data_IF_545747665586
#
_entry.id   IF_545747665586
#
_cell.length_a   1.000
_cell.length_b   1.000
_cell.length_c   1.000
_cell.angle_alpha   90.00
_cell.angle_beta   90.00
_cell.angle_gamma   90.00
#
_symmetry.space_group_name_H-M   'P 1'
#
loop_
_entity.id
_entity.type
_entity.pdbx_description
1 polymer ?
#
# COMPACT_ATOMS: atom_id res chain seq x y z
N UNK A 1 -6.61 -13.24 -1.57
CA UNK A 1 -7.69 -12.26 -1.09
C UNK A 1 -7.06 -11.01 -0.95
N UNK A 2 -8.28 -9.80 -1.69
CA UNK A 2 -8.29 -8.67 -1.73
C UNK A 2 -9.05 -8.35 -0.72
N UNK A 3 -8.32 -6.71 -0.76
CA UNK A 3 -9.57 -5.88 0.09
C UNK A 3 -9.74 -4.57 -0.72
N UNK A 4 -10.26 -4.05 -0.91
CA UNK A 4 -10.79 -2.57 -1.37
C UNK A 4 -10.30 -1.45 -0.53
N UNK A 5 -10.59 -1.85 1.11
CA UNK A 5 -10.33 -0.75 1.73
C UNK A 5 -8.46 -0.35 1.94
N UNK A 6 -7.50 0.54 2.32
CA UNK A 6 -8.39 2.41 2.52
C UNK A 6 -9.32 2.44 1.02
N UNK A 7 -8.87 1.92 -0.03
CA UNK A 7 -9.30 3.06 -1.48
C UNK A 7 -10.85 3.38 -1.52
N UNK A 8 -11.85 3.15 -0.36
CA UNK A 8 -12.74 3.77 -0.75
C UNK A 8 -13.20 5.11 0.32
N UNK A 9 -11.56 5.40 0.37
CA UNK A 9 -11.65 6.85 0.97
C UNK A 9 -12.00 8.11 -0.17
N UNK A 10 -11.69 7.50 -1.76
CA UNK A 10 -11.59 8.28 -2.60
C UNK A 10 -13.73 8.27 -2.89
N UNK A 11 -14.46 7.88 -2.58
CA UNK A 11 -15.80 8.31 -2.11
C UNK A 11 -15.89 9.59 -0.94
N UNK A 12 -15.50 9.30 -0.21
CA UNK A 12 -15.20 10.72 0.54
C UNK A 12 -14.74 11.65 -0.13
N UNK A 13 -13.28 11.74 -0.89
CA UNK A 13 -13.18 12.94 -1.51
C UNK A 13 -13.87 13.03 -2.48
N UNK A 14 -14.88 12.44 -3.11
CA UNK A 14 -15.93 13.10 -3.80
C UNK A 14 -17.07 13.05 -3.25
N UNK A 15 -16.96 13.82 -2.07
CA UNK A 15 -18.15 14.27 -1.40
C UNK A 15 -19.62 12.78 -1.33
N UNK A 16 -19.04 11.89 -1.33
CA UNK A 16 -20.00 10.20 -1.32
C UNK A 16 -20.18 9.73 -0.35
N UNK A 17 -21.10 9.24 0.30
CA UNK A 17 -21.13 8.05 1.30
C UNK A 17 -19.87 6.82 1.07
N UNK A 18 -19.26 6.92 2.30
CA UNK A 18 -18.46 5.35 2.10
C UNK A 18 -19.27 4.13 1.99
N UNK A 19 -18.99 3.28 1.09
CA UNK A 19 -19.43 1.87 1.00
C UNK A 19 -19.32 1.11 2.14
N UNK A 20 -20.24 0.70 2.18
CA UNK A 20 -20.52 -0.18 3.72
C UNK A 20 -20.64 1.06 5.38
N UNK A 21 -21.29 1.68 4.97
CA UNK A 21 -21.57 2.99 5.69
C UNK A 21 -20.70 4.13 6.51
N UNK A 22 -20.92 5.37 7.20
CA UNK A 22 -20.24 5.64 7.82
C UNK A 22 -19.41 5.07 8.68
N UNK A 23 -18.17 5.41 9.13
CA UNK A 23 -17.25 5.03 10.38
C UNK A 23 -17.44 6.21 11.13
N UNK A 24 -17.42 6.02 11.99
CA UNK A 24 -17.46 7.18 13.36
C UNK A 24 -16.30 7.70 13.07
N UNK A 25 -16.37 9.11 13.39
CA UNK A 25 -15.64 10.15 12.81
C UNK A 25 -14.87 10.02 14.46
N UNK A 26 -14.26 9.92 14.26
CA UNK A 26 -12.67 10.25 15.65
C UNK A 26 -13.20 12.02 16.09
N UNK A 27 -13.28 12.30 17.51
CA UNK A 27 -13.29 14.16 17.64
C UNK A 27 -11.44 14.79 16.69
N UNK A 28 -12.06 16.53 16.86
CA UNK A 28 -11.14 16.70 15.99
C UNK A 28 -9.96 17.26 16.37
N UNK A 29 -9.71 16.96 17.54
CA UNK A 29 -8.45 16.70 18.40
C UNK A 29 -7.48 15.70 18.71
N UNK A 30 -8.05 14.43 17.98
CA UNK A 30 -7.67 13.03 18.28
C UNK A 30 -7.10 12.56 16.35
N UNK A 31 -7.87 14.10 15.26
CA UNK A 31 -7.54 14.00 14.08
C UNK A 31 -5.92 13.88 14.04
N UNK A 32 -4.66 12.98 13.46
CA UNK A 32 -3.59 13.24 13.00
C UNK A 32 -3.65 14.06 12.33
N UNK A 33 -2.29 14.64 12.51
CA UNK A 33 -1.51 16.14 11.83
C UNK A 33 -1.10 16.11 10.72
N UNK A 34 -1.10 17.08 9.53
CA UNK A 34 -0.67 17.33 8.53
C UNK A 34 0.48 16.38 8.18
N UNK A 35 0.97 15.56 6.99
CA UNK A 35 2.35 15.51 6.91
C UNK A 35 3.52 16.52 6.55
N UNK A 36 4.46 16.19 7.05
CA UNK A 36 5.98 16.94 6.64
C UNK A 36 6.05 18.05 5.23
N UNK A 37 5.80 16.87 4.93
CA UNK A 37 5.65 17.37 3.33
C UNK A 37 4.47 17.76 2.72
N UNK A 38 3.33 18.47 3.57
CA UNK A 38 2.16 18.22 2.98
C UNK A 38 2.32 19.83 2.03
N UNK A 39 2.83 20.54 2.12
CA UNK A 39 3.15 21.67 1.12
C UNK A 39 3.89 20.86 -0.27
N UNK A 40 2.83 21.77 -1.40
CA UNK A 40 3.66 21.55 -2.84
C UNK A 40 5.16 21.27 -2.92
N UNK A 41 5.69 20.63 -3.89
CA UNK A 41 7.34 20.66 -4.04
C UNK A 41 7.48 21.15 -4.89
N UNK A 42 7.96 22.60 -5.52
CA UNK A 42 8.36 23.98 -6.16
C UNK A 42 8.87 23.40 -7.00
N UNK A 43 9.50 22.57 -7.12
CA UNK A 43 10.61 21.81 -8.02
C UNK A 43 9.65 20.14 -8.58
N UNK A 44 8.84 20.41 -8.71
CA UNK A 44 7.57 19.42 -9.27
C UNK A 44 8.05 19.77 -11.03
N UNK A 45 7.64 18.61 -11.56
CA UNK A 45 7.74 18.75 -13.21
C UNK A 45 6.10 19.31 -13.64
N UNK A 46 5.82 19.80 -14.51
CA UNK A 46 4.54 20.71 -15.27
C UNK A 46 3.64 19.16 -15.72
N UNK A 47 4.34 17.94 -15.53
CA UNK A 47 3.07 17.15 -15.70
C UNK A 47 2.54 16.94 -14.76
N UNK A 48 3.10 17.10 -13.55
CA UNK A 48 2.19 16.90 -12.19
C UNK A 48 1.55 18.12 -11.90
N UNK A 49 1.61 19.42 -12.15
CA UNK A 49 0.42 20.37 -12.21
C UNK A 49 -1.07 19.56 -13.31
N UNK A 50 -0.38 19.24 -14.70
CA UNK A 50 -1.62 18.66 -15.40
C UNK A 50 -2.57 17.54 -14.44
N UNK A 51 -1.47 16.75 -14.36
CA UNK A 51 -2.51 15.26 -13.02
C UNK A 51 -2.51 15.92 -12.19
N UNK A 52 -2.52 17.07 -11.20
CA UNK A 52 -3.10 17.37 -10.33
C UNK A 52 -4.74 18.15 -10.49
N UNK A 53 -4.35 18.66 -11.80
CA UNK A 53 -5.69 19.57 -12.25
C UNK A 53 -6.76 18.06 -12.76
N UNK A 54 -6.31 17.44 -13.10
CA UNK A 54 -7.09 16.26 -13.71
C UNK A 54 -7.63 15.67 -12.24
N UNK A 55 -6.78 14.95 -11.17
CA UNK A 55 -6.73 14.37 -9.73
C UNK A 55 -8.35 15.44 -9.01
N UNK A 56 -8.20 16.69 -9.57
CA UNK A 56 -9.34 17.89 -8.51
C UNK A 56 -10.78 17.52 -9.25
N UNK A 57 -10.39 17.17 -10.48
CA UNK A 57 -11.37 16.77 -11.19
C UNK A 57 -12.35 15.85 -10.86
N UNK A 58 -11.35 14.71 -10.78
CA UNK A 58 -12.25 13.45 -10.22
C UNK A 58 -12.44 13.31 -9.06
N UNK A 59 -11.53 14.37 -8.00
CA UNK A 59 -12.12 14.17 -6.93
C UNK A 59 -11.83 15.71 -5.81
N UNK A 60 -12.21 16.50 -5.51
CA UNK A 60 -12.40 18.11 -5.61
C UNK A 60 -11.95 18.16 -4.12
N UNK A 61 -10.69 17.78 -3.94
CA UNK A 61 -9.77 18.22 -2.71
C UNK A 61 -9.26 19.23 -2.81
N UNK A 62 -9.41 20.42 -4.10
CA UNK A 62 -8.66 21.72 -4.19
C UNK A 62 -8.96 22.77 -3.36
N UNK A 63 -9.80 22.90 -2.49
CA UNK A 63 -10.51 23.33 -1.49
C UNK A 63 -10.30 22.98 0.11
N UNK A 64 -9.67 22.20 0.06
CA UNK A 64 -9.53 21.90 1.37
C UNK A 64 -8.54 22.49 2.63
N UNK A 65 -9.35 22.84 3.54
CA UNK A 65 -8.47 23.39 4.55
C UNK A 65 -7.46 22.43 4.58
N UNK A 66 -6.75 23.15 6.38
CA UNK A 66 -6.13 22.13 6.57
C UNK A 66 -6.09 21.23 7.31
N UNK A 67 -7.74 21.07 8.14
CA UNK A 67 -8.75 20.68 8.66
C UNK A 67 -9.28 19.30 7.97
N UNK A 68 -9.77 19.63 6.83
CA UNK A 68 -10.32 18.98 5.72
C UNK A 68 -9.62 17.76 5.69
N UNK A 69 -8.20 18.20 5.56
CA UNK A 69 -6.73 16.82 5.17
C UNK A 69 -6.56 16.25 6.51
N UNK A 70 -5.90 16.96 7.52
CA UNK A 70 -6.52 16.13 8.76
C UNK A 70 -7.50 15.04 8.85
N UNK A 71 -9.02 15.61 8.45
CA UNK A 71 -10.38 14.86 8.79
C UNK A 71 -10.01 13.51 7.55
N UNK A 72 -9.74 13.75 6.58
CA UNK A 72 -9.49 12.96 5.24
C UNK A 72 -8.26 11.83 5.77
N UNK A 73 -7.54 11.88 6.44
CA UNK A 73 -6.08 11.32 7.31
C UNK A 73 -7.62 10.64 8.01
N UNK A 74 -7.77 11.42 9.71
CA UNK A 74 -8.45 10.47 10.35
C UNK A 74 -9.43 9.43 9.59
N UNK A 75 -9.95 9.80 8.46
CA UNK A 75 -10.84 8.86 8.16
C UNK A 75 -10.00 7.76 7.19
N UNK A 76 -9.14 7.51 6.64
CA UNK A 76 -8.68 6.63 5.86
C UNK A 76 -7.92 5.70 6.84
N UNK A 77 -6.97 6.09 8.18
CA UNK A 77 -6.30 5.21 9.17
C UNK A 77 -7.42 4.27 9.87
N UNK A 78 -9.47 5.17 9.58
CA UNK A 78 -10.13 4.30 10.30
C UNK A 78 -10.26 3.12 8.94
N UNK A 79 -10.29 3.04 7.87
CA UNK A 79 -10.38 2.38 6.63
C UNK A 79 -9.40 1.20 6.92
N UNK A 80 -8.07 1.35 7.15
CA UNK A 80 -7.18 0.52 7.58
C UNK A 80 -7.10 -0.30 8.94
N UNK A 81 -7.33 0.52 10.04
CA UNK A 81 -7.82 -0.72 11.09
C UNK A 81 -9.49 -1.70 10.52
N UNK A 82 -10.01 -0.91 9.88
CA UNK A 82 -11.20 -1.84 9.22
C UNK A 82 -10.47 -3.12 8.55
N UNK A 83 -9.47 -3.10 7.92
CA UNK A 83 -9.08 -3.46 7.22
C UNK A 83 -8.59 -4.96 7.86
N UNK A 84 -7.21 -4.18 8.73
CA UNK A 84 -6.35 -4.94 9.81
C UNK A 84 -7.75 -5.90 10.76
N UNK A 85 -8.52 -5.74 11.37
CA UNK A 85 -9.82 -6.33 11.87
C UNK A 85 -9.90 -7.83 10.79
N UNK A 86 -9.93 -7.50 9.45
CA UNK A 86 -10.76 -8.49 8.57
C UNK A 86 -9.12 -9.60 8.42
N UNK A 87 -8.29 -8.98 8.15
CA UNK A 87 -6.75 -9.84 8.13
C UNK A 87 -6.58 -10.59 9.08
N UNK A 88 -7.60 -9.79 10.25
CA UNK A 88 -6.98 -10.48 11.99
C UNK A 88 -7.71 -11.80 12.10
N UNK A 89 -8.85 -11.83 11.43
CA UNK A 89 -9.55 -13.01 11.19
C UNK A 89 -8.99 -14.09 10.37
N UNK A 90 -8.59 -13.82 9.52
CA UNK A 90 -7.66 -14.78 8.12
C UNK A 90 -6.57 -15.32 9.18
N UNK A 91 -5.58 -14.55 9.62
CA UNK A 91 -4.53 -15.02 10.73
C UNK A 91 -5.31 -16.15 11.83
N UNK A 92 -6.28 -15.61 12.20
CA UNK A 92 -6.30 -16.46 13.38
C UNK A 92 -7.13 -17.57 12.60
N UNK A 93 -8.00 -17.73 11.47
CA UNK A 93 -8.16 -19.03 10.40
C UNK A 93 -6.88 -19.89 10.28
N UNK A 94 -5.85 -19.21 9.53
CA UNK A 94 -4.80 -19.74 9.88
C UNK A 94 -3.93 -20.53 10.96
N UNK A 95 -3.68 -20.12 11.84
CA UNK A 95 -3.75 -20.57 13.76
C UNK A 95 -4.63 -21.31 13.54
N UNK A 96 -5.92 -21.69 13.69
CA UNK A 96 -6.84 -22.80 14.09
C UNK A 96 -6.67 -23.77 13.27
N UNK A 97 -6.26 -24.00 12.37
CA UNK A 97 -5.91 -24.89 11.24
C UNK A 97 -4.56 -25.51 11.03
N UNK A 98 -3.71 -24.99 11.93
CA UNK A 98 -2.13 -25.12 11.88
C UNK A 98 -1.38 -25.04 10.79
N UNK A 99 -1.88 -23.92 9.67
CA UNK A 99 -1.80 -23.58 8.58
C UNK A 99 -0.02 -23.41 8.16
N UNK A 100 0.68 -22.32 9.28
CA UNK A 100 1.39 -21.79 9.00
C UNK A 100 2.67 -23.14 8.79
N UNK A 101 2.72 -24.32 8.73
CA UNK A 101 3.52 -25.20 8.92
C UNK A 101 3.84 -25.57 6.98
N UNK A 102 2.91 -24.88 6.30
CA UNK A 102 3.12 -25.36 4.97
C UNK A 102 2.57 -24.18 3.82
N UNK A 103 2.49 -23.15 4.95
CA UNK A 103 1.94 -21.96 4.09
C UNK A 103 2.42 -20.69 4.21
N UNK A 104 2.78 -20.09 2.97
CA UNK A 104 3.70 -18.42 2.59
C UNK A 104 2.61 -18.19 2.64
N UNK A 105 2.66 -16.53 3.57
CA UNK A 105 1.65 -15.49 3.65
C UNK A 105 2.16 -14.38 2.96
N UNK A 106 2.16 -13.98 2.01
CA UNK A 106 2.14 -12.49 1.80
C UNK A 106 1.26 -11.36 1.78
N UNK A 107 1.82 -10.35 2.23
CA UNK A 107 0.89 -9.25 2.68
C UNK A 107 1.57 -8.07 1.69
N UNK A 108 0.60 -7.38 1.13
CA UNK A 108 0.82 -5.96 0.03
C UNK A 108 -0.35 -5.40 -0.21
N UNK A 109 0.23 -4.52 -0.67
CA UNK A 109 -0.89 -3.29 -1.67
C UNK A 109 -0.27 -2.90 -3.02
N UNK A 110 -1.09 -2.92 -3.83
CA UNK A 110 -1.03 -2.43 -5.27
C UNK A 110 -0.54 -0.98 -5.65
N UNK A 111 -0.58 0.11 -4.50
CA UNK A 111 -0.18 1.47 -4.88
C UNK A 111 -0.54 1.83 -3.03
N UNK A 112 0.10 2.49 -3.31
CA UNK A 112 -0.17 4.09 -1.86
C UNK A 112 -1.25 4.77 -1.87
N UNK A 113 -1.18 5.84 -1.31
CA UNK A 113 -2.36 7.00 -1.39
C UNK A 113 -1.74 8.64 -0.79
N UNK A 114 -1.94 9.52 -1.47
CA UNK A 114 -0.93 10.64 -1.71
C UNK A 114 -1.34 11.26 -0.08
N UNK A 115 -2.60 11.08 0.68
CA UNK A 115 -2.81 11.19 2.09
C UNK A 115 -2.52 12.92 2.51
N UNK A 116 -2.97 13.47 1.91
CA UNK A 116 -2.33 15.09 1.90
C UNK A 116 -0.47 15.53 1.81
N UNK A 117 -0.02 14.49 1.35
CA UNK A 117 1.87 14.60 1.33
C UNK A 117 1.53 15.48 -0.55
N UNK A 118 2.49 16.49 -0.10
CA UNK A 118 2.81 17.24 -1.57
C UNK A 118 1.02 17.98 -2.13
N UNK A 119 -0.26 17.72 -1.12
CA UNK A 119 -1.75 18.47 -1.39
C UNK A 119 -2.33 17.30 -2.36
N UNK A 120 -1.39 15.91 -2.27
CA UNK A 120 -2.23 14.75 -3.61
C UNK A 120 -3.57 14.32 -2.42
N UNK A 121 -4.34 13.44 -3.14
CA UNK A 121 -4.91 12.21 -2.44
C UNK A 121 -4.51 11.27 -3.78
N UNK A 122 -4.94 10.08 -3.77
CA UNK A 122 -5.17 9.26 -4.57
C UNK A 122 -3.70 8.86 -5.09
N UNK A 123 -3.61 8.31 -5.83
CA UNK A 123 -2.84 7.46 -7.14
C UNK A 123 -2.36 8.35 -8.45
N UNK A 124 -1.87 7.94 -8.91
CA UNK A 124 -1.13 8.61 -10.50
C UNK A 124 -0.01 9.69 -10.12
N UNK A 125 0.64 9.62 -9.15
CA UNK A 125 1.65 10.34 -9.26
C UNK A 125 2.90 9.37 -8.55
N UNK A 126 4.09 9.79 -8.79
CA UNK A 126 5.12 8.75 -8.36
C UNK A 126 5.72 9.30 -7.09
N UNK A 127 5.12 10.19 -6.00
CA UNK A 127 5.36 9.87 -4.64
C UNK A 127 5.81 8.72 -3.95
N UNK A 128 6.64 9.18 -3.08
CA UNK A 128 6.97 8.34 -2.08
C UNK A 128 5.47 7.62 -1.44
N UNK A 129 4.76 7.97 -0.98
CA UNK A 129 3.56 8.09 -0.74
C UNK A 129 2.57 7.13 -1.30
N UNK A 130 3.32 6.92 -2.59
CA UNK A 130 1.95 6.34 -3.48
C UNK A 130 2.79 4.78 -4.13
N UNK A 131 3.78 5.27 -4.33
CA UNK A 131 4.47 3.70 -4.93
C UNK A 131 5.24 3.11 -3.72
N UNK A 132 5.58 3.55 -2.61
CA UNK A 132 6.17 2.51 -1.94
C UNK A 132 5.07 2.50 -0.66
N UNK A 133 5.10 0.74 -1.20
CA UNK A 133 4.22 0.10 0.06
C UNK A 133 4.39 -0.83 0.63
N UNK A 134 3.91 -1.64 1.50
CA UNK A 134 4.63 -2.33 2.77
C UNK A 134 4.87 -3.86 1.62
N UNK A 135 5.67 -4.61 2.29
CA UNK A 135 5.52 -5.82 1.60
C UNK A 135 6.47 -6.89 2.85
N UNK A 136 4.99 -7.58 3.06
CA UNK A 136 5.47 -8.50 4.52
C UNK A 136 5.63 -10.02 3.85
N UNK A 137 6.12 -10.71 4.25
CA UNK A 137 6.35 -12.40 3.51
C UNK A 137 6.57 -13.06 5.01
N UNK A 138 5.59 -13.76 5.19
CA UNK A 138 5.82 -15.06 6.76
C UNK A 138 5.94 -16.31 5.91
N UNK A 139 6.96 -17.38 6.16
CA UNK A 139 7.52 -18.48 5.67
C UNK A 139 6.83 -19.46 6.28
N UNK A 140 6.68 -20.85 5.92
CA UNK A 140 6.95 -21.63 6.70
C UNK A 140 6.97 -21.82 7.86
N UNK A 141 6.52 -22.25 8.89
CA UNK A 141 6.85 -22.29 10.33
C UNK A 141 7.77 -20.88 10.77
N UNK A 142 7.02 -19.77 10.57
CA UNK A 142 7.58 -18.65 10.88
C UNK A 142 9.08 -18.58 10.57
N UNK A 143 9.73 -18.83 9.40
CA UNK A 143 10.83 -18.84 9.79
C UNK A 143 11.69 -17.52 9.42
N UNK A 144 12.75 -17.03 9.68
CA UNK A 144 12.88 -15.53 9.54
C UNK A 144 11.95 -14.47 9.77
N UNK A 145 11.31 -14.58 10.78
CA UNK A 145 10.57 -13.47 11.58
C UNK A 145 10.86 -12.52 12.21
N UNK A 146 10.62 -11.26 12.41
CA UNK A 146 11.30 -10.08 12.83
C UNK A 146 12.39 -9.87 12.23
N UNK A 147 12.87 -10.04 11.06
CA UNK A 147 13.74 -9.71 10.14
C UNK A 147 12.99 -8.61 8.96
N UNK A 148 13.79 -7.71 8.89
CA UNK A 148 14.04 -6.17 7.99
C UNK A 148 14.78 -6.48 6.97
N UNK A 149 14.67 -6.46 5.73
CA UNK A 149 15.32 -6.07 4.08
C UNK A 149 15.29 -4.75 3.70
N UNK A 150 16.47 -4.45 3.38
CA UNK A 150 16.44 -2.76 2.82
C UNK A 150 16.00 -3.26 1.06
N UNK A 151 16.42 -3.97 0.71
CA UNK A 151 15.73 -4.32 -0.78
C UNK A 151 14.53 -3.65 -1.37
N UNK A 152 14.73 -3.19 -2.49
CA UNK A 152 13.38 -2.62 -2.94
C UNK A 152 12.83 -3.86 -3.75
N UNK A 153 11.63 -4.29 -3.55
CA UNK A 153 10.87 -5.11 -4.85
C UNK A 153 9.81 -4.44 -5.66
N UNK A 154 10.13 -4.58 -7.27
CA UNK A 154 8.81 -4.11 -7.79
C UNK A 154 8.00 -5.14 -7.73
N UNK A 155 6.64 -4.91 -7.34
CA UNK A 155 5.37 -5.42 -6.81
C UNK A 155 5.00 -6.00 -8.26
N UNK A 156 5.23 -5.01 -9.11
CA UNK A 156 4.40 -5.38 -10.79
C UNK A 156 4.64 -6.69 -11.46
N UNK A 157 6.18 -6.92 -10.75
CA UNK A 157 6.57 -7.94 -12.04
C UNK A 157 7.14 -9.16 -11.42
N UNK A 158 7.51 -8.78 -10.03
CA UNK A 158 8.71 -9.73 -9.00
C UNK A 158 7.66 -10.47 -8.40
N UNK A 159 6.71 -9.91 -7.97
CA UNK A 159 5.81 -10.62 -7.18
C UNK A 159 4.88 -11.95 -7.75
N UNK A 160 4.05 -11.85 -9.20
CA UNK A 160 4.34 -12.87 -9.89
C UNK A 160 5.24 -14.11 -9.80
N UNK A 161 6.16 -14.02 -10.18
CA UNK A 161 7.86 -14.41 -10.39
C UNK A 161 7.47 -15.11 -8.96
N UNK A 162 7.40 -14.55 -8.15
CA UNK A 162 7.98 -15.05 -6.56
C UNK A 162 6.36 -16.15 -5.90
N UNK A 163 5.57 -15.84 -6.51
CA UNK A 163 4.50 -16.67 -6.17
C UNK A 163 4.65 -18.18 -7.30
N UNK A 164 4.56 -18.10 -8.60
CA UNK A 164 5.40 -18.78 -9.51
C UNK A 164 6.56 -19.88 -8.98
N UNK A 165 7.36 -19.11 -8.21
CA UNK A 165 8.54 -20.19 -7.99
C UNK A 165 8.17 -20.93 -6.65
N UNK A 166 7.29 -20.55 -5.40
CA UNK A 166 6.93 -20.97 -4.44
C UNK A 166 5.96 -22.24 -4.63
N UNK A 167 5.08 -21.79 -5.54
CA UNK A 167 4.20 -22.66 -6.33
C UNK A 167 4.68 -23.78 -7.55
N UNK A 168 6.16 -23.81 -7.61
CA UNK A 168 6.95 -24.21 -8.72
C UNK A 168 6.42 -24.61 -9.51
N UNK A 169 6.02 -23.64 -10.09
CA UNK A 169 5.30 -23.31 -11.65
C UNK A 169 6.37 -22.58 -12.24
N UNK A 170 6.62 -22.60 -13.29
CA UNK A 170 7.55 -22.48 -14.43
C UNK A 170 6.94 -21.07 -15.00
N UNK A 171 7.77 -19.82 -14.78
CA UNK A 171 7.60 -18.56 -15.34
C UNK A 171 7.19 -18.46 -16.66
N UNK A 172 5.84 -17.97 -17.17
CA UNK A 172 5.69 -17.86 -18.30
C UNK A 172 6.72 -16.92 -19.29
N UNK A 173 6.78 -17.48 -20.51
CA UNK A 173 8.03 -16.92 -20.73
C UNK A 173 7.69 -15.35 -21.56
N UNK A 174 8.57 -14.57 -21.83
CA UNK A 174 8.30 -13.03 -22.06
C UNK A 174 8.20 -12.00 -20.91
N UNK A 175 7.87 -12.85 -19.55
CA UNK A 175 8.17 -11.80 -18.30
C UNK A 175 9.25 -11.80 -17.48
N UNK A 176 9.86 -10.70 -17.17
CA UNK A 176 10.85 -10.05 -17.07
C UNK A 176 11.46 -9.77 -15.33
N UNK A 177 10.08 -10.32 -14.10
CA UNK A 177 10.03 -10.33 -12.84
C UNK A 177 11.18 -11.40 -12.48
N UNK A 178 11.66 -11.18 -11.69
CA UNK A 178 12.86 -11.57 -10.95
C UNK A 178 12.08 -12.10 -9.18
N UNK A 179 11.93 -13.74 -8.82
CA UNK A 179 11.27 -13.97 -7.66
C UNK A 179 12.51 -13.69 -6.36
N UNK A 180 11.48 -12.90 -5.40
CA UNK A 180 12.49 -12.49 -4.47
C UNK A 180 12.31 -13.45 -3.09
N UNK A 181 11.61 -14.93 -3.70
CA UNK A 181 11.90 -16.17 -2.68
C UNK A 181 13.64 -16.67 -1.64
N UNK A 182 14.49 -16.21 -2.55
CA UNK A 182 15.94 -16.12 -2.29
C UNK A 182 16.32 -15.45 -1.60
N UNK A 183 16.00 -14.15 -1.65
CA UNK A 183 16.18 -13.08 -0.35
C UNK A 183 15.58 -13.40 0.78
N UNK A 184 14.52 -13.70 0.63
CA UNK A 184 13.48 -13.58 2.10
C UNK A 184 14.02 -14.87 2.66
N UNK A 185 13.92 -16.58 1.86
CA UNK A 185 14.47 -17.72 2.84
C UNK A 185 15.66 -17.26 2.89
N UNK A 186 16.64 -16.79 2.47
CA UNK A 186 18.36 -16.90 3.01
C UNK A 186 18.16 -15.44 3.78
N UNK A 187 17.45 -14.65 4.04
CA UNK A 187 17.67 -13.54 5.10
C UNK A 187 18.60 -12.92 4.84
N UNK A 188 19.62 -12.72 3.83
CA UNK A 188 20.82 -12.15 3.52
C UNK A 188 20.21 -10.58 3.10
N UNK A 189 20.57 -10.20 3.62
CA UNK A 189 20.65 -8.62 3.31
C UNK A 189 21.54 -7.79 2.29
N UNK A 190 23.04 -9.16 1.84
CA UNK A 190 23.89 -8.24 1.19
C UNK A 190 23.00 -9.34 -0.11
N UNK A 191 22.33 -9.79 -0.50
CA UNK A 191 21.85 -10.38 -1.54
C UNK A 191 21.18 -9.19 -2.23
N UNK A 192 21.72 -9.05 -3.66
CA UNK A 192 21.15 -8.15 -4.33
C UNK A 192 20.31 -8.53 -5.62
N UNK A 193 18.98 -7.34 -5.09
CA UNK A 193 17.64 -7.16 -5.20
C UNK A 193 17.45 -6.56 -6.57
N UNK A 194 17.47 -6.60 -7.92
CA UNK A 194 17.76 -4.90 -8.70
C UNK A 194 16.24 -4.91 -8.97
N UNK A 195 15.37 -3.47 -9.04
CA UNK A 195 13.93 -3.78 -8.83
C UNK A 195 13.96 -2.82 -10.64
N UNK A 196 13.11 -3.15 -11.09
CA UNK A 196 13.03 -2.21 -12.09
C UNK A 196 12.28 -0.93 -12.02
N UNK A 197 12.93 -0.25 -12.56
CA UNK A 197 12.24 0.81 -13.06
C UNK A 197 11.67 1.17 -14.09
N UNK A 198 10.18 1.55 -14.19
CA UNK A 198 9.55 1.57 -15.05
C UNK A 198 9.95 2.94 -15.49
N UNK A 199 10.35 3.26 -16.67
CA UNK A 199 10.38 4.96 -16.87
C UNK A 199 9.25 5.52 -18.18
#
# INVERSE_FOLDING_TARGET
MGFDNPHNICEYARSQNLPFGNLPELPQDEWPGLPSNFARNPYDADVIDYEQTLNYSAYPTRHYSPDDWRRYRSLYFRLVEKVDAEIGKIVDAIDKQDLWKNTVVIFTSDHGDGMGAHHWNQKSALYEEVVNVPLIVTLPGKKNAGKEMPQLINEGVDFFASVCDWAGISLPGGLHGVSFRPLVEKADPQQVHQPYICL
#
